data_IF_431092634316
#
_entry.id   IF_431092634316
#
_cell.length_a   1.000
_cell.length_b   1.000
_cell.length_c   1.000
_cell.angle_alpha   90.00
_cell.angle_beta   90.00
_cell.angle_gamma   90.00
#
_symmetry.space_group_name_H-M   'P 1'
#
loop_
_entity.id
_entity.type
_entity.pdbx_description
1 polymer ?
#
# COMPACT_ATOMS: atom_id res chain seq x y z
N UNK A 1 4.14 15.61 10.41
CA UNK A 1 4.81 14.46 10.98
C UNK A 1 5.51 14.37 10.38
N UNK A 2 6.31 13.19 10.48
CA UNK A 2 7.66 12.75 9.48
C UNK A 2 6.63 11.64 8.80
N UNK A 3 6.53 10.61 9.69
CA UNK A 3 5.97 9.49 8.66
C UNK A 3 4.63 9.42 9.81
N UNK A 4 3.68 8.50 8.28
CA UNK A 4 2.54 7.98 8.90
C UNK A 4 1.97 7.01 8.18
N UNK A 5 1.68 5.89 8.68
CA UNK A 5 1.80 4.77 8.69
C UNK A 5 0.24 4.14 8.22
N UNK A 6 -0.20 4.24 6.83
CA UNK A 6 -1.50 3.55 6.38
C UNK A 6 -1.38 2.03 6.83
N UNK A 7 -2.49 1.17 7.10
CA UNK A 7 -2.05 -0.17 7.21
C UNK A 7 -3.88 -0.87 7.75
N UNK A 8 -3.69 -1.35 7.28
CA UNK A 8 -5.49 -2.24 6.83
C UNK A 8 -5.47 -2.61 8.28
N UNK A 9 -4.87 -3.51 8.92
CA UNK A 9 -5.45 -4.35 9.84
C UNK A 9 -4.64 -4.53 11.11
N UNK A 10 -4.87 -4.63 12.41
CA UNK A 10 -4.52 -4.27 13.67
C UNK A 10 -3.02 -5.02 13.74
N UNK A 11 -2.93 -6.61 13.47
CA UNK A 11 -1.53 -7.40 13.70
C UNK A 11 -0.70 -6.76 12.67
N UNK A 12 -0.82 -6.11 11.94
CA UNK A 12 0.07 -5.47 10.63
C UNK A 12 0.49 -4.33 11.70
N UNK A 13 -0.52 -3.44 12.39
CA UNK A 13 0.27 -2.39 12.64
C UNK A 13 0.35 -3.05 14.05
N UNK A 14 0.28 -4.12 15.07
CA UNK A 14 0.84 -3.94 16.27
C UNK A 14 2.76 -4.35 15.56
N UNK A 15 3.19 -4.80 14.43
CA UNK A 15 4.37 -4.43 13.60
C UNK A 15 5.27 -2.99 14.08
N UNK A 16 4.82 -1.87 13.88
CA UNK A 16 5.20 -0.42 13.83
C UNK A 16 4.57 -0.21 16.03
N UNK A 17 3.71 -0.52 16.16
CA UNK A 17 3.16 0.11 17.23
C UNK A 17 4.18 0.01 18.28
N UNK A 18 4.85 -1.55 18.50
CA UNK A 18 5.61 -2.42 19.52
C UNK A 18 6.92 -1.29 19.40
N UNK A 19 7.38 -1.15 18.61
CA UNK A 19 8.59 0.07 18.10
C UNK A 19 8.80 1.52 18.67
N UNK A 20 7.03 1.89 18.91
CA UNK A 20 6.57 3.40 19.30
C UNK A 20 6.63 3.77 20.97
N UNK A 21 6.92 5.05 21.24
CA UNK A 21 6.42 5.21 22.62
C UNK A 21 5.09 6.65 22.93
N UNK A 22 5.06 6.54 23.75
CA UNK A 22 4.02 7.87 24.71
C UNK A 22 2.89 7.73 22.88
N UNK A 23 2.33 6.48 23.00
CA UNK A 23 1.13 6.46 22.10
C UNK A 23 0.19 7.18 22.73
N UNK A 24 -0.63 7.69 22.42
CA UNK A 24 -2.19 8.13 22.17
C UNK A 24 -2.73 7.13 21.47
N UNK A 25 -4.08 6.80 21.70
CA UNK A 25 -4.91 6.10 20.69
C UNK A 25 -6.18 6.77 20.78
N UNK A 26 -7.21 6.62 19.80
CA UNK A 26 -7.78 7.33 19.41
C UNK A 26 -8.61 6.99 18.07
N UNK A 27 -10.32 7.08 18.23
CA UNK A 27 -10.99 6.76 17.14
C UNK A 27 -11.20 7.95 16.56
N UNK A 28 -11.23 8.05 15.21
CA UNK A 28 -11.03 9.26 14.49
C UNK A 28 -12.01 8.76 12.98
N UNK A 29 -13.21 9.36 12.65
CA UNK A 29 -14.05 9.12 11.63
C UNK A 29 -13.90 7.39 11.15
N UNK A 30 -14.28 6.68 11.71
CA UNK A 30 -14.46 5.08 12.00
C UNK A 30 -12.90 4.65 11.61
N UNK A 31 -11.90 5.12 11.70
CA UNK A 31 -10.85 4.47 11.80
C UNK A 31 -10.09 4.70 13.27
N UNK A 32 -9.14 4.12 13.93
CA UNK A 32 -8.29 4.21 14.71
C UNK A 32 -7.14 4.76 14.20
N UNK A 33 -6.34 5.79 15.49
CA UNK A 33 -5.28 6.46 15.03
C UNK A 33 -4.58 6.46 16.21
N UNK A 34 -3.15 6.20 15.53
CA UNK A 34 -2.55 5.75 16.78
C UNK A 34 -1.28 7.05 16.75
N UNK A 35 -1.03 7.67 17.36
CA UNK A 35 0.27 8.96 17.61
C UNK A 35 0.88 8.71 18.51
N UNK A 36 2.45 9.32 18.47
CA UNK A 36 3.44 8.53 19.57
C UNK A 36 4.68 9.38 18.56
N UNK A 37 5.57 8.43 19.52
CA UNK A 37 7.49 9.00 19.10
C UNK A 37 8.07 7.37 18.33
N UNK A 38 8.19 7.70 16.89
CA UNK A 38 9.02 6.25 16.98
C UNK A 38 10.28 6.93 16.66
N UNK A 39 11.23 5.90 17.25
CA UNK A 39 12.96 6.25 16.70
C UNK A 39 13.54 7.75 17.08
N UNK A 40 12.89 8.58 18.02
CA UNK A 40 12.86 9.55 18.19
C UNK A 40 12.03 11.27 17.45
N UNK A 41 11.44 10.58 16.34
CA UNK A 41 10.30 11.50 15.42
C UNK A 41 9.16 11.41 15.80
N UNK A 42 8.03 12.14 15.49
CA UNK A 42 6.78 12.15 15.88
C UNK A 42 5.68 11.19 14.50
N UNK A 43 5.24 10.27 14.22
CA UNK A 43 4.76 9.21 13.74
C UNK A 43 3.50 9.00 14.17
N UNK A 44 2.26 8.99 13.30
CA UNK A 44 1.44 8.34 13.45
C UNK A 44 0.99 6.48 13.02
N UNK A 45 0.30 5.78 13.14
CA UNK A 45 -0.47 4.34 12.22
C UNK A 45 -2.22 4.96 12.58
N UNK A 46 -2.42 4.82 11.30
CA UNK A 46 -3.87 4.95 10.92
C UNK A 46 -4.19 3.45 10.13
N UNK A 47 -4.86 2.64 11.20
CA UNK A 47 -5.89 1.71 10.74
C UNK A 47 -6.64 2.05 10.07
N UNK A 48 -6.68 1.50 8.86
CA UNK A 48 -7.98 2.31 7.76
C UNK A 48 -8.68 0.87 7.74
N UNK A 49 -8.61 -0.25 7.65
CA UNK A 49 -9.30 -1.21 7.20
C UNK A 49 -9.00 -1.58 5.83
N UNK A 50 -9.56 -3.46 5.22
CA UNK A 50 -9.40 -3.67 4.31
C UNK A 50 -9.54 -2.97 2.92
N UNK A 51 -9.25 -3.03 2.28
CA UNK A 51 -9.79 -2.66 0.76
C UNK A 51 -9.33 -1.37 0.47
N UNK A 52 -9.27 -1.14 -1.12
CA UNK A 52 -8.88 0.06 -1.65
C UNK A 52 -9.67 2.02 -1.48
N UNK A 53 -11.10 1.45 -0.87
CA UNK A 53 -11.88 2.27 -0.42
C UNK A 53 -11.30 3.06 1.13
N UNK A 54 -11.52 1.50 1.58
CA UNK A 54 -10.86 2.29 3.29
C UNK A 54 -9.44 2.89 3.65
N UNK A 55 -8.34 2.31 2.76
CA UNK A 55 -7.14 2.62 1.92
C UNK A 55 -6.87 4.16 1.47
N UNK A 56 -7.82 4.78 0.96
CA UNK A 56 -7.96 5.89 0.01
C UNK A 56 -8.42 6.85 1.03
N UNK A 57 -9.90 6.50 1.89
CA UNK A 57 -10.28 7.33 2.69
C UNK A 57 -9.39 7.31 4.08
N UNK A 58 -8.65 6.49 4.67
CA UNK A 58 -7.46 6.50 5.42
C UNK A 58 -6.68 7.38 5.41
N UNK A 59 -5.79 7.44 3.97
CA UNK A 59 -4.52 8.37 3.30
C UNK A 59 -5.09 9.47 3.46
N UNK A 60 -6.08 9.68 2.45
CA UNK A 60 -6.70 11.25 2.74
C UNK A 60 -7.13 11.85 3.86
N UNK A 61 -7.28 10.72 5.30
CA UNK A 61 -7.15 11.83 6.70
C UNK A 61 -5.81 11.81 7.03
N UNK A 62 -5.42 10.69 6.93
CA UNK A 62 -3.93 10.84 7.11
C UNK A 62 -2.87 12.11 6.86
N UNK A 63 -3.56 13.19 5.18
CA UNK A 63 -2.65 14.08 4.57
C UNK A 63 -3.59 14.98 5.47
N UNK A 64 -4.65 15.17 5.49
CA UNK A 64 -5.74 16.48 5.81
C UNK A 64 -5.23 16.97 7.61
N UNK A 65 -5.21 15.48 8.19
CA UNK A 65 -5.25 15.49 9.44
C UNK A 65 -3.86 15.95 10.41
N UNK A 66 -3.38 15.21 9.55
CA UNK A 66 -1.58 14.94 10.51
C UNK A 66 -0.34 15.36 9.86
N UNK A 67 -0.85 16.11 8.43
CA UNK A 67 -0.05 17.02 7.37
C UNK A 67 1.68 15.84 7.28
N UNK A 68 1.45 14.61 6.83
CA UNK A 68 2.79 13.76 6.50
C UNK A 68 3.50 14.41 5.91
N UNK A 69 4.75 14.22 6.09
CA UNK A 69 6.24 14.41 5.20
C UNK A 69 6.55 12.94 4.17
N UNK A 70 5.73 12.21 4.32
CA UNK A 70 5.58 10.57 4.22
C UNK A 70 4.67 9.77 4.58
N UNK A 71 3.81 8.84 3.73
CA UNK A 71 2.82 7.72 4.01
C UNK A 71 3.89 6.65 3.83
N UNK A 72 3.65 6.15 4.66
CA UNK A 72 4.30 4.02 4.72
C UNK A 72 3.51 3.75 4.72
N UNK A 73 3.24 2.77 3.51
CA UNK A 73 2.24 1.41 3.61
C UNK A 73 3.33 -0.10 4.41
N UNK A 74 2.46 -0.60 5.54
CA UNK A 74 3.04 -2.19 5.73
C UNK A 74 2.13 -2.72 5.66
N UNK A 75 2.88 -3.85 5.71
CA UNK A 75 1.36 -5.17 5.83
C UNK A 75 1.90 -6.58 4.73
N UNK A 76 1.06 -7.63 5.01
CA UNK A 76 1.56 -8.36 3.94
C UNK A 76 1.04 -8.80 2.61
N UNK A 77 1.58 -9.72 1.68
CA UNK A 77 0.92 -9.70 -0.10
C UNK A 77 0.98 -11.36 -0.49
N UNK A 78 -0.12 -11.67 -1.11
CA UNK A 78 0.31 -13.21 -1.82
C UNK A 78 1.24 -12.91 -2.68
N UNK A 79 2.14 -14.18 -2.33
CA UNK A 79 2.78 -13.68 -3.69
C UNK A 79 2.36 -14.80 -4.93
N UNK A 80 2.50 -14.22 -5.93
CA UNK A 80 2.22 -14.67 -7.14
C UNK A 80 3.64 -15.07 -8.48
N UNK A 81 4.44 -14.44 -7.78
CA UNK A 81 5.65 -15.04 -8.65
C UNK A 81 6.16 -16.12 -7.86
N UNK A 82 5.96 -17.57 -8.58
CA UNK A 82 6.66 -18.95 -7.89
C UNK A 82 8.14 -18.74 -7.41
N UNK A 83 8.48 -18.22 -7.43
CA UNK A 83 10.17 -17.81 -6.94
C UNK A 83 10.17 -16.74 -5.02
N UNK A 84 8.94 -16.72 -5.03
CA UNK A 84 9.02 -15.74 -3.70
C UNK A 84 8.61 -17.13 -2.58
N UNK A 85 8.80 -16.39 -1.48
CA UNK A 85 9.01 -17.33 -0.01
C UNK A 85 8.12 -16.84 0.85
N UNK A 86 7.25 -17.33 1.29
CA UNK A 86 6.25 -17.24 2.89
C UNK A 86 7.63 -16.44 3.55
N UNK A 87 7.06 -14.92 4.44
CA UNK A 87 7.87 -14.20 5.12
C UNK A 87 9.21 -13.52 4.52
N UNK A 88 9.38 -13.76 3.49
CA UNK A 88 9.97 -12.42 2.65
C UNK A 88 9.84 -11.51 2.63
N UNK A 89 11.00 -10.43 2.30
CA UNK A 89 10.06 -9.00 2.83
C UNK A 89 10.75 -8.28 2.02
N UNK A 90 9.79 -7.82 1.16
CA UNK A 90 10.21 -6.20 -0.05
C UNK A 90 9.82 -5.24 0.28
N UNK A 91 10.83 -4.21 -0.51
CA UNK A 91 10.29 -2.65 -0.84
C UNK A 91 9.71 -2.79 -2.08
N UNK A 92 8.55 -1.94 -2.13
CA UNK A 92 7.37 -2.13 -3.64
C UNK A 92 8.24 -0.79 -4.45
N UNK A 93 8.70 -1.28 -5.31
CA UNK A 93 9.09 -0.21 -6.18
C UNK A 93 8.40 0.62 -7.09
N UNK A 94 6.51 -0.12 -7.79
CA UNK A 94 5.91 0.39 -7.95
C UNK A 94 4.62 -0.41 -8.09
N UNK A 95 3.59 0.07 -7.86
CA UNK A 95 2.50 -0.61 -7.65
C UNK A 95 0.87 -0.43 -9.15
N UNK A 96 -0.04 -0.93 -9.01
CA UNK A 96 -1.39 -0.35 -10.16
C UNK A 96 -2.39 -1.16 -9.23
N UNK A 97 -3.18 -0.77 -9.97
CA UNK A 97 -4.83 -1.07 -9.76
C UNK A 97 -4.97 -1.79 -10.78
N UNK A 98 -5.14 -3.65 -10.39
CA UNK A 98 -5.17 -4.74 -11.56
C UNK A 98 -7.09 -4.83 -11.91
N UNK A 99 -7.60 -4.48 -10.91
CA UNK A 99 -9.25 -4.22 -11.49
C UNK A 99 -10.19 -3.13 -11.90
N UNK A 100 -9.11 -2.00 -12.21
CA UNK A 100 -9.73 -1.19 -12.53
C UNK A 100 -9.56 -0.82 -14.56
N UNK A 101 -10.60 -1.10 -14.77
CA UNK A 101 -10.34 -0.62 -16.39
C UNK A 101 -11.44 0.15 -17.19
N UNK A 102 -10.79 0.87 -17.98
CA UNK A 102 -11.34 2.24 -18.36
C UNK A 102 -10.95 2.13 -20.14
N UNK A 103 -10.20 0.75 -20.27
CA UNK A 103 -9.51 0.62 -21.94
C UNK A 103 -10.48 0.60 -23.04
N UNK A 104 -12.14 0.46 -22.46
CA UNK A 104 -12.91 0.13 -23.62
C UNK A 104 -12.99 1.97 -23.95
N UNK A 105 -13.65 2.49 -23.08
CA UNK A 105 -13.92 4.24 -22.72
C UNK A 105 -12.81 5.02 -23.88
N UNK A 106 -11.56 5.24 -22.98
CA UNK A 106 -10.72 5.94 -23.06
C UNK A 106 -9.16 5.46 -23.94
N UNK A 107 -9.40 4.29 -24.55
CA UNK A 107 -8.63 3.33 -25.11
C UNK A 107 -6.87 3.59 -24.22
N UNK A 108 -6.90 3.47 -22.51
CA UNK A 108 -5.92 3.18 -21.77
C UNK A 108 -5.41 2.06 -21.92
N UNK A 109 -4.20 1.87 -21.26
CA UNK A 109 -4.21 0.10 -20.79
C UNK A 109 -4.41 0.04 -19.32
N UNK A 110 -5.07 -1.41 -19.25
CA UNK A 110 -5.78 -2.16 -18.08
C UNK A 110 -5.29 -0.93 -16.85
N UNK A 111 -5.61 -0.79 -16.23
CA UNK A 111 -5.02 -0.35 -14.65
C UNK A 111 -4.96 1.27 -14.39
N UNK A 112 -5.01 2.12 -15.49
CA UNK A 112 -5.00 3.01 -15.55
C UNK A 112 -6.33 4.16 -15.65
N UNK A 113 -6.26 5.02 -14.39
CA UNK A 113 -6.86 5.84 -13.85
C UNK A 113 -6.92 7.23 -14.83
N UNK A 114 -7.71 7.68 -15.19
CA UNK A 114 -8.36 8.46 -16.26
C UNK A 114 -7.58 10.03 -16.17
N UNK A 115 -7.16 10.07 -14.84
CA UNK A 115 -6.25 11.33 -14.71
C UNK A 115 -4.93 11.09 -14.92
N UNK A 116 -4.07 10.21 -14.78
CA UNK A 116 -3.02 9.55 -15.39
C UNK A 116 -2.54 8.91 -16.81
N UNK A 117 -1.36 9.09 -17.12
CA UNK A 117 -1.10 8.61 -18.50
C UNK A 117 -0.54 7.11 -18.54
N UNK A 118 -0.56 6.62 -17.34
CA UNK A 118 -0.28 4.45 -17.73
C UNK A 118 -0.79 4.36 -15.95
N UNK A 119 -0.52 3.59 -15.90
CA UNK A 119 -1.18 2.30 -14.61
C UNK A 119 -0.20 1.91 -13.68
N UNK A 120 1.23 2.59 -13.34
CA UNK A 120 1.85 2.40 -12.07
C UNK A 120 2.05 3.54 -11.63
N UNK A 121 1.89 3.21 -10.58
CA UNK A 121 2.29 4.44 -9.33
C UNK A 121 4.00 4.42 -8.84
N UNK A 122 5.11 4.81 -8.87
CA UNK A 122 6.45 4.83 -8.65
C UNK A 122 6.11 4.98 -6.93
N UNK A 123 7.11 4.58 -6.25
CA UNK A 123 7.11 4.53 -5.24
C UNK A 123 8.59 4.98 -4.51
N UNK A 124 8.83 5.97 -3.36
CA UNK A 124 10.16 5.72 -3.20
C UNK A 124 10.63 4.72 -2.46
N UNK A 125 11.81 4.13 -2.40
CA UNK A 125 12.45 3.47 -1.53
C UNK A 125 13.47 3.87 -0.47
N UNK A 126 12.69 3.78 0.56
CA UNK A 126 14.00 3.92 1.65
C UNK A 126 14.38 3.11 2.27
N UNK A 127 14.70 1.99 1.82
CA UNK A 127 14.92 0.58 2.50
C UNK A 127 16.03 -0.01 1.36
N UNK A 128 17.46 0.33 0.92
CA UNK A 128 18.10 0.03 -0.18
C UNK A 128 18.55 -1.46 0.02
N UNK A 129 18.34 -1.76 1.04
CA UNK A 129 18.82 -3.37 1.54
C UNK A 129 17.87 -4.37 1.56
N UNK A 130 16.56 -3.88 1.28
CA UNK A 130 15.66 -4.93 0.61
C UNK A 130 15.31 -5.39 -0.97
N UNK A 131 15.30 -6.78 -1.61
CA UNK A 131 14.68 -6.63 -2.82
C UNK A 131 13.28 -5.84 -2.62
N UNK A 132 13.69 -6.36 -3.83
CA UNK A 132 12.31 -5.02 -4.76
C UNK A 132 11.48 -5.75 -5.48
N UNK A 133 10.06 -5.48 -5.41
CA UNK A 133 8.94 -6.26 -6.03
C UNK A 133 7.68 -5.11 -6.24
N UNK A 134 6.82 -5.43 -7.42
CA UNK A 134 5.57 -4.52 -7.66
C UNK A 134 4.45 -5.51 -6.81
N UNK A 135 3.91 -4.63 -6.87
CA UNK A 135 2.72 -4.95 -6.47
C UNK A 135 1.40 -4.55 -7.08
N UNK A 136 0.26 -5.80 -7.59
CA UNK A 136 -1.25 -5.49 -8.07
C UNK A 136 -2.13 -5.60 -6.78
N UNK A 137 -2.82 -4.47 -6.86
CA UNK A 137 -3.91 -4.14 -5.40
C UNK A 137 -5.38 -3.88 -6.14
N UNK A 138 -6.04 -4.99 -5.95
CA UNK A 138 -7.18 -5.00 -6.05
C UNK A 138 -8.32 -5.63 -4.83
N UNK A 139 -9.59 -5.16 -4.79
CA UNK A 139 -10.55 -5.56 -4.06
C UNK A 139 -11.14 -6.94 -4.21
N UNK A 140 -10.19 -8.40 -4.85
CA UNK A 140 -10.59 -9.56 -4.37
C UNK A 140 -9.28 -9.95 -4.06
N UNK A 141 -9.63 -10.68 -3.13
CA UNK A 141 -8.98 -11.96 -2.66
C UNK A 141 -8.34 -13.17 -4.06
N UNK A 142 -7.55 -13.13 -4.04
CA UNK A 142 -6.93 -14.08 -5.15
C UNK A 142 -7.85 -14.66 -6.32
N UNK A 143 -7.33 -14.23 -7.50
CA UNK A 143 -8.12 -14.99 -8.70
C UNK A 143 -6.86 -15.80 -9.31
N UNK A 144 -6.48 -16.79 -8.98
CA UNK A 144 -5.28 -17.87 -9.73
C UNK A 144 -4.69 -17.42 -11.18
N UNK A 145 -5.91 -17.72 -12.13
CA UNK A 145 -5.83 -17.19 -13.61
C UNK A 145 -5.60 -16.37 -13.76
N UNK A 146 -6.24 -15.59 -13.55
CA UNK A 146 -6.48 -13.47 -13.87
C UNK A 146 -5.01 -12.76 -13.31
N UNK A 147 -4.56 -13.36 -11.93
CA UNK A 147 -3.09 -13.28 -11.70
C UNK A 147 -2.19 -13.42 -12.39
N UNK A 148 -2.29 -14.82 -12.84
CA UNK A 148 -0.66 -15.62 -13.44
C UNK A 148 -0.87 -14.69 -15.04
N UNK A 149 -1.66 -14.67 -15.60
CA UNK A 149 -2.10 -14.09 -17.23
C UNK A 149 -1.51 -12.60 -16.95
N UNK A 150 -2.58 -11.80 -16.73
CA UNK A 150 -2.60 -10.00 -16.38
C UNK A 150 -1.64 -10.15 -15.72
N UNK A 151 -1.32 -10.48 -14.17
CA UNK A 151 -1.13 -9.42 -13.35
C UNK A 151 0.86 -9.45 -12.92
N UNK A 152 0.94 -11.04 -13.25
CA UNK A 152 2.04 -11.67 -12.91
C UNK A 152 2.89 -11.75 -14.78
N UNK A 153 2.40 -12.32 -15.60
CA UNK A 153 3.14 -12.01 -16.82
C UNK A 153 3.37 -10.94 -17.55
N UNK A 154 1.13 -10.15 -18.02
CA UNK A 154 1.97 -9.28 -18.79
C UNK A 154 2.62 -7.75 -18.22
N UNK A 155 2.21 -7.77 -17.08
CA UNK A 155 2.25 -6.81 -15.87
C UNK A 155 3.16 -6.71 -14.48
N UNK A 156 4.04 -7.78 -14.90
CA UNK A 156 4.99 -8.19 -13.96
C UNK A 156 5.15 -8.02 -12.47
N UNK A 157 4.01 -8.09 -12.06
CA UNK A 157 3.20 -8.10 -10.53
C UNK A 157 3.93 -9.53 -9.87
N UNK A 158 5.28 -9.58 -8.49
CA UNK A 158 5.22 -10.52 -7.70
C UNK A 158 4.67 -10.43 -6.94
N UNK A 159 4.28 -9.89 -6.55
CA UNK A 159 2.76 -9.32 -5.10
C UNK A 159 1.57 -8.91 -5.55
N UNK A 160 0.46 -9.47 -4.58
CA UNK A 160 -0.62 -8.81 -4.90
C UNK A 160 -1.20 -8.39 -3.28
N UNK A 161 -1.92 -7.33 -3.48
CA UNK A 161 -2.75 -6.64 -2.38
C UNK A 161 -3.95 -5.66 -2.58
N UNK A 162 -4.31 -5.66 -1.35
CA UNK A 162 -5.71 -4.84 -1.40
C UNK A 162 -5.92 -3.15 -1.33
N UNK A 163 -4.78 -2.58 -1.17
CA UNK A 163 -4.71 -1.44 -0.39
C UNK A 163 -3.56 -0.62 -1.01
N UNK A 164 -2.22 -0.63 -1.74
CA UNK A 164 -1.56 0.04 -1.48
C UNK A 164 -1.76 0.55 -3.21
N UNK A 165 -2.37 0.74 -4.17
CA UNK A 165 -2.16 1.31 -5.38
C UNK A 165 -3.08 2.63 -4.73
N UNK A 166 -4.51 2.58 -3.66
CA UNK A 166 -5.19 3.23 -3.36
C UNK A 166 -4.80 4.24 -2.62
N UNK A 167 -3.70 3.90 -2.22
CA UNK A 167 -2.77 5.18 -0.90
C UNK A 167 -1.75 5.58 -2.27
N UNK A 168 -0.99 4.85 -2.65
CA UNK A 168 -0.12 5.64 -3.86
C UNK A 168 -1.21 6.54 -4.65
N UNK A 169 -2.49 5.98 -5.14
CA UNK A 169 -3.13 7.26 -6.03
C UNK A 169 -3.58 8.61 -4.99
N UNK A 170 -3.87 8.33 -4.01
CA UNK A 170 -3.97 9.61 -3.00
C UNK A 170 -3.06 10.57 -2.94
N UNK A 171 -1.89 9.56 -2.31
CA UNK A 171 -0.13 10.63 -2.48
C UNK A 171 0.11 11.35 -3.40
N UNK A 172 -0.24 10.46 -4.54
CA UNK A 172 0.26 11.09 -6.20
C UNK A 172 -0.59 12.21 -6.26
N UNK A 173 -1.73 12.50 -6.03
CA UNK A 173 -2.90 13.27 -6.63
C UNK A 173 -2.48 14.47 -5.22
N UNK A 174 -2.28 14.66 -4.30
CA UNK A 174 -1.72 15.34 -2.74
C UNK A 174 -0.05 15.52 -2.80
N UNK A 175 0.73 15.23 -3.96
CA UNK A 175 2.32 15.62 -3.61
C UNK A 175 2.81 14.95 -2.52
N UNK A 176 2.29 13.68 -1.94
CA UNK A 176 2.63 13.38 -0.62
C UNK A 176 3.89 12.01 -1.29
N UNK A 177 5.07 11.80 -0.44
CA UNK A 177 5.58 10.82 -0.70
C UNK A 177 4.92 9.42 -0.29
N UNK A 178 4.75 8.49 -0.72
CA UNK A 178 4.43 7.18 -0.60
C UNK A 178 5.52 5.94 -1.03
N UNK A 179 5.79 5.48 0.16
CA UNK A 179 6.46 4.24 0.28
C UNK A 179 5.83 3.13 0.74
N UNK A 180 6.34 1.83 0.04
CA UNK A 180 5.74 0.08 0.99
C UNK A 180 6.97 -1.03 0.93
N UNK A 181 6.52 -1.65 2.18
CA UNK A 181 6.99 -2.73 2.42
C UNK A 181 6.14 -3.44 2.20
N UNK A 182 6.94 -4.77 1.87
CA UNK A 182 5.23 -6.16 2.02
C UNK A 182 6.04 -7.05 2.15
N UNK A 183 5.28 -8.45 3.31
CA UNK A 183 5.92 -9.32 3.62
C UNK A 183 4.93 -10.48 3.18
N UNK A 184 5.30 -11.69 2.33
CA UNK A 184 4.71 -12.63 1.86
C UNK A 184 3.64 -13.16 2.68
N UNK A 185 3.10 -13.21 2.46
CA UNK A 185 1.80 -14.15 3.81
C UNK A 185 1.70 -15.44 2.96
N UNK A 186 1.63 -15.59 1.85
CA UNK A 186 1.42 -16.87 1.24
C UNK A 186 1.96 -17.19 -0.33
N UNK A 187 1.89 -18.58 -0.81
CA UNK A 187 2.60 -18.37 -2.66
C UNK A 187 1.42 -18.94 -3.03
N UNK A 188 0.98 -18.92 -4.33
CA UNK A 188 -0.19 -19.33 -5.28
C UNK A 188 0.29 -19.62 -6.32
#
# INVERSE_FOLDING_TARGET
MKDVFVIAMEPEADAVLRHMTDVLRFESCGRVVCQGTLRGETAAVVICGIGKVNAAAGTQYAIDCLSPERIVNLGVAGGIDPTMKVAEVYAISRCFQCDFDLSEVNHTPKGTPDEFTGPFYDLQNPFPGLPTAVVATGDAFTNCDFDRGFVRDEMGAGLRDMELAAIAHVCRRAGVTCCAVKAVSDVH
#
